data_IF_439368215731
#
_entry.id   IF_439368215731
#
_cell.length_a   1.000
_cell.length_b   1.000
_cell.length_c   1.000
_cell.angle_alpha   90.00
_cell.angle_beta   90.00
_cell.angle_gamma   90.00
#
_symmetry.space_group_name_H-M   'P 1'
#
loop_
_entity.id
_entity.type
_entity.pdbx_description
1 polymer ?
#
# COMPACT_ATOMS: atom_id res chain seq x y z
N UNK A 1 18.37 2.55 -14.29
CA UNK A 1 16.72 2.14 -13.80
C UNK A 1 16.60 2.03 -12.69
N UNK A 2 17.51 1.27 -12.21
CA UNK A 2 17.45 0.50 -10.71
C UNK A 2 17.37 1.60 -9.40
N UNK A 3 17.98 2.45 -9.59
CA UNK A 3 18.59 3.60 -8.60
C UNK A 3 17.14 4.54 -8.47
N UNK A 4 15.99 4.64 -9.77
CA UNK A 4 15.58 5.50 -9.87
C UNK A 4 13.81 4.86 -8.93
N UNK A 5 14.02 3.65 -9.42
CA UNK A 5 12.98 2.66 -8.97
C UNK A 5 12.80 2.18 -7.94
N UNK A 6 14.39 2.22 -6.87
CA UNK A 6 15.02 2.49 -5.72
C UNK A 6 14.10 3.18 -4.85
N UNK A 7 14.70 4.59 -5.46
CA UNK A 7 14.19 5.85 -4.85
C UNK A 7 12.66 5.62 -4.36
N UNK A 8 11.82 5.29 -5.54
CA UNK A 8 10.28 5.37 -5.34
C UNK A 8 9.88 4.50 -4.83
N UNK A 9 10.17 3.13 -4.44
CA UNK A 9 10.19 2.52 -3.84
C UNK A 9 10.29 2.37 -2.23
N UNK A 10 11.72 3.21 -1.81
CA UNK A 10 11.64 3.67 -0.55
C UNK A 10 11.07 4.91 0.13
N UNK A 11 10.66 5.67 -0.83
CA UNK A 11 9.63 6.96 -0.56
C UNK A 11 8.52 6.44 0.03
N UNK A 12 7.57 5.39 -1.68
CA UNK A 12 6.13 5.42 -1.39
C UNK A 12 6.36 4.14 -0.13
N UNK A 13 7.25 3.17 0.23
CA UNK A 13 7.38 2.68 1.09
C UNK A 13 7.39 3.20 2.61
N UNK A 14 8.01 4.13 2.45
CA UNK A 14 8.39 5.09 4.14
C UNK A 14 6.54 5.80 4.21
N UNK A 15 6.35 6.37 3.16
CA UNK A 15 5.11 6.65 3.44
C UNK A 15 3.57 5.83 3.65
N UNK A 16 3.78 4.98 3.18
CA UNK A 16 2.85 3.64 3.38
C UNK A 16 3.09 2.72 4.74
N UNK A 17 4.12 2.46 4.84
CA UNK A 17 4.81 2.08 6.52
C UNK A 17 4.41 3.20 7.59
N UNK A 18 4.71 4.20 7.55
CA UNK A 18 4.53 5.05 8.14
C UNK A 18 2.60 5.41 8.56
N UNK A 19 1.98 5.70 7.39
CA UNK A 19 0.66 5.67 7.60
C UNK A 19 0.07 4.31 8.38
N UNK A 20 0.39 3.55 7.81
CA UNK A 20 -0.16 2.06 8.17
C UNK A 20 0.33 1.68 9.91
N UNK A 21 1.49 2.01 10.60
CA UNK A 21 1.92 2.12 11.64
C UNK A 21 1.27 3.19 12.66
N UNK A 22 0.53 4.42 12.17
CA UNK A 22 0.08 5.41 12.81
C UNK A 22 -1.58 4.84 12.85
N UNK A 23 -2.15 4.19 12.03
CA UNK A 23 -3.72 3.27 11.69
C UNK A 23 -3.35 1.99 12.79
N UNK A 24 -2.22 1.82 12.73
CA UNK A 24 -2.15 0.52 13.65
C UNK A 24 -2.50 0.78 15.59
N UNK A 25 -1.30 1.98 15.76
CA UNK A 25 -0.76 2.26 16.79
C UNK A 25 -2.13 3.20 17.40
N UNK A 26 -2.39 4.09 16.90
CA UNK A 26 -3.47 5.51 17.03
C UNK A 26 -4.12 5.55 15.76
N UNK A 27 -5.37 5.06 15.76
CA UNK A 27 -6.43 5.03 15.11
C UNK A 27 -7.22 6.29 14.61
N UNK A 28 -7.45 7.09 15.93
CA UNK A 28 -7.77 8.31 15.90
C UNK A 28 -7.40 9.20 15.65
N UNK A 29 -5.78 9.07 15.68
CA UNK A 29 -4.76 10.33 15.16
C UNK A 29 -4.68 9.79 13.52
N UNK A 30 -4.81 8.59 13.09
CA UNK A 30 -4.82 8.34 11.66
C UNK A 30 -5.58 8.99 10.74
N UNK A 31 -7.23 8.85 11.76
CA UNK A 31 -8.70 9.70 10.80
C UNK A 31 -8.03 11.58 11.16
N UNK A 32 -7.93 12.02 12.47
CA UNK A 32 -7.25 13.52 12.10
C UNK A 32 -6.48 14.28 11.14
N UNK A 33 -5.11 12.99 11.02
CA UNK A 33 -4.76 13.07 9.71
C UNK A 33 -4.90 13.00 8.21
N UNK A 34 -6.45 12.32 8.05
CA UNK A 34 -6.69 11.99 6.85
C UNK A 34 -5.75 10.38 6.22
N UNK A 35 -5.24 9.99 6.92
CA UNK A 35 -4.97 8.49 6.65
C UNK A 35 -6.06 7.55 6.74
N UNK A 36 -6.71 7.97 7.45
CA UNK A 36 -8.12 6.63 7.63
C UNK A 36 -9.68 7.29 7.81
N UNK A 37 -10.63 7.22 7.16
CA UNK A 37 -11.82 7.70 7.00
C UNK A 37 -12.55 7.91 8.52
N UNK A 38 -13.32 9.13 8.30
CA UNK A 38 -14.10 9.65 10.02
C UNK A 38 -15.18 8.19 9.81
N UNK A 39 -14.94 8.53 11.56
CA UNK A 39 -16.00 7.08 12.24
C UNK A 39 -17.53 7.80 11.33
N UNK A 40 -18.25 9.18 11.54
CA UNK A 40 -19.44 9.34 11.30
C UNK A 40 -19.83 9.42 9.13
N UNK A 41 -18.71 9.05 8.67
CA UNK A 41 -18.38 8.54 6.91
C UNK A 41 -18.56 7.78 6.94
N UNK A 42 -18.45 6.40 7.89
CA UNK A 42 -17.71 4.81 7.70
C UNK A 42 -18.55 3.86 8.06
N UNK A 43 -19.04 3.17 7.82
CA UNK A 43 -19.90 1.47 8.27
C UNK A 43 -18.65 0.81 9.39
N UNK A 44 -19.31 0.94 10.49
CA UNK A 44 -19.04 -0.29 11.82
C UNK A 44 -18.32 -1.18 11.22
N UNK A 45 -18.95 -1.68 10.52
CA UNK A 45 -17.92 -3.36 10.25
C UNK A 45 -16.96 -3.04 8.84
N UNK A 46 -16.66 -2.06 7.81
CA UNK A 46 -15.54 -1.21 7.13
C UNK A 46 -14.50 -1.47 7.95
N UNK A 47 -14.84 -0.11 9.16
CA UNK A 47 -14.04 0.05 9.96
C UNK A 47 -13.14 -0.72 10.79
N UNK A 48 -13.90 -2.20 11.29
CA UNK A 48 -13.28 -3.17 12.14
C UNK A 48 -12.24 -3.76 10.85
N UNK A 49 -12.43 -3.80 9.43
CA UNK A 49 -11.67 -4.42 8.51
C UNK A 49 -10.68 -3.58 8.19
N UNK A 50 -11.10 -2.29 7.86
CA UNK A 50 -9.63 -1.37 7.89
C UNK A 50 -8.48 -1.54 8.64
N UNK A 51 -9.03 -1.98 10.17
CA UNK A 51 -8.36 -1.74 11.43
C UNK A 51 -7.47 -3.13 11.38
N UNK A 52 -8.30 -4.26 10.90
CA UNK A 52 -6.92 -5.55 10.73
C UNK A 52 -6.18 -5.89 9.41
N UNK A 53 -7.38 -4.70 8.14
CA UNK A 53 -6.15 -4.61 6.71
C UNK A 53 -5.09 -3.35 6.99
N UNK A 54 -4.95 -2.83 7.72
CA UNK A 54 -3.59 -1.85 8.31
C UNK A 54 -2.55 -2.67 9.28
N UNK A 55 -3.45 -3.89 10.22
CA UNK A 55 -2.10 -4.49 10.83
C UNK A 55 -1.49 -5.26 9.98
N UNK A 56 -2.06 -6.30 9.06
CA UNK A 56 -1.75 -7.05 7.94
C UNK A 56 -1.00 -6.27 7.06
N UNK A 57 -1.12 -5.28 6.42
CA UNK A 57 -0.49 -4.47 5.36
C UNK A 57 0.71 -4.29 6.12
N UNK A 58 0.81 -3.39 7.30
CA UNK A 58 2.32 -3.07 8.16
C UNK A 58 3.20 -4.24 8.08
N UNK A 59 2.30 -5.27 8.45
CA UNK A 59 3.65 -7.12 8.22
C UNK A 59 3.89 -7.19 6.76
N UNK A 60 3.35 -6.91 6.09
CA UNK A 60 3.44 -7.37 4.62
C UNK A 60 4.50 -6.30 3.77
N UNK A 61 3.86 -5.13 3.46
CA UNK A 61 4.47 -3.91 3.41
C UNK A 61 5.23 -2.98 3.77
N UNK A 62 5.93 -3.63 4.79
CA UNK A 62 7.44 -3.17 5.16
C UNK A 62 8.68 -3.31 4.22
N UNK A 63 8.02 -4.65 3.38
CA UNK A 63 9.83 -5.15 2.16
C UNK A 63 9.67 -3.80 1.39
N UNK A 64 8.64 -3.17 1.04
CA UNK A 64 8.85 -1.82 0.32
C UNK A 64 9.91 -1.32 0.30
N UNK A 65 10.24 -0.51 1.79
CA UNK A 65 11.16 0.00 1.73
C UNK A 65 12.69 -0.32 1.98
N UNK A 66 12.47 -2.28 2.25
CA UNK A 66 13.87 -2.80 2.19
C UNK A 66 14.05 -3.21 1.03
N UNK A 67 13.23 -2.90 -0.28
CA UNK A 67 13.39 -3.67 -1.62
C UNK A 67 14.39 -2.41 -2.21
N UNK A 68 13.64 -0.62 -1.93
CA UNK A 68 13.90 0.30 -1.99
C UNK A 68 15.57 0.42 -1.54
N UNK A 69 16.19 0.14 -0.38
CA UNK A 69 17.10 0.03 0.12
C UNK A 69 17.65 -0.36 -0.87
N UNK A 70 17.65 -1.82 -0.58
CA UNK A 70 18.42 -3.05 -1.38
C UNK A 70 18.72 -2.56 -2.78
N UNK A 71 18.02 -1.88 -3.46
CA UNK A 71 17.78 -1.95 -4.91
C UNK A 71 19.53 -0.42 -4.96
N UNK A 72 18.72 0.72 -3.95
CA UNK A 72 20.05 1.43 -3.75
C UNK A 72 21.75 1.15 -3.25
N UNK A 73 21.52 -0.02 -2.53
CA UNK A 73 23.49 -0.26 -2.02
C UNK A 73 23.64 -1.34 -3.92
N UNK A 74 22.86 -1.55 -3.84
CA UNK A 74 23.14 -2.98 -5.53
C UNK A 74 23.16 -4.25 -4.47
N UNK A 75 22.51 -4.27 -3.33
CA UNK A 75 22.18 -5.71 -3.06
C UNK A 75 22.12 -7.18 -4.35
N UNK A 76 22.78 -7.91 -4.01
CA UNK A 76 22.82 -8.96 -4.94
C UNK A 76 21.09 -9.67 -4.88
N UNK A 77 21.18 -9.38 -3.64
CA UNK A 77 19.55 -10.41 -3.62
C UNK A 77 18.45 -9.37 -3.87
N UNK A 78 18.76 -7.81 -4.00
CA UNK A 78 17.61 -7.07 -4.22
C UNK A 78 16.52 -7.91 -5.22
N UNK A 79 16.68 -8.79 -6.24
CA UNK A 79 15.37 -9.08 -7.26
C UNK A 79 14.59 -9.74 -6.60
N UNK A 80 15.24 -10.51 -5.69
CA UNK A 80 14.28 -11.33 -5.24
C UNK A 80 13.03 -10.76 -4.09
N UNK A 81 14.10 -9.48 -3.62
CA UNK A 81 12.95 -8.93 -2.37
C UNK A 81 12.02 -8.16 -3.59
N UNK A 82 12.19 -7.79 -4.56
CA UNK A 82 11.80 -6.65 -5.45
C UNK A 82 10.06 -7.75 -5.74
N UNK A 83 10.31 -8.94 -6.22
CA UNK A 83 9.50 -9.74 -6.60
C UNK A 83 8.42 -10.11 -5.39
N UNK A 84 8.61 -10.57 -4.32
CA UNK A 84 8.01 -10.79 -3.21
C UNK A 84 7.15 -9.35 -3.13
N UNK A 85 7.94 -8.50 -2.84
CA UNK A 85 6.95 -6.95 -3.00
C UNK A 85 6.26 -6.57 -3.69
N UNK A 86 6.88 -6.35 -4.63
CA UNK A 86 5.93 -6.37 -5.91
C UNK A 86 4.23 -7.14 -6.10
N UNK A 87 4.80 -8.44 -6.11
CA UNK A 87 3.29 -9.16 -5.65
C UNK A 87 2.48 -8.73 -4.54
N UNK A 88 3.44 -8.71 -3.31
CA UNK A 88 2.19 -8.04 -2.40
C UNK A 88 1.84 -6.46 -2.85
N UNK A 89 2.38 -5.92 -3.25
CA UNK A 89 2.30 -4.29 -3.53
C UNK A 89 0.87 -4.47 -4.70
N UNK A 90 0.84 -5.62 -6.17
CA UNK A 90 -0.18 -5.78 -6.45
C UNK A 90 -1.17 -6.15 -6.39
N UNK A 91 -1.17 -7.03 -5.31
CA UNK A 91 -2.35 -7.78 -4.60
C UNK A 91 -2.99 -6.96 -3.41
N UNK A 92 -2.00 -5.74 -2.88
CA UNK A 92 -2.89 -5.06 -2.02
C UNK A 92 -3.58 -3.48 -3.01
N UNK A 93 -2.91 -3.70 -3.92
CA UNK A 93 -4.03 -2.17 -4.70
C UNK A 93 -4.77 -2.83 -5.74
N UNK A 94 -5.01 -4.70 -6.13
CA UNK A 94 -5.64 -5.16 -6.48
C UNK A 94 -7.23 -5.32 -5.86
N UNK A 95 -7.13 -5.97 -4.56
CA UNK A 95 -7.68 -6.28 -3.39
C UNK A 95 -8.43 -5.23 -3.17
N UNK A 96 -7.58 -4.38 -2.40
CA UNK A 96 -8.23 -3.16 -1.94
C UNK A 96 -9.48 -2.36 -2.91
N UNK A 97 -8.56 -2.15 -3.90
CA UNK A 97 -9.50 -1.38 -5.19
C UNK A 97 -10.59 -1.78 -5.33
N UNK A 98 -10.89 -3.65 -5.60
CA UNK A 98 -11.81 -4.31 -5.95
C UNK A 98 -12.94 -4.68 -4.51
N UNK A 99 -12.05 -4.29 -3.07
CA UNK A 99 -13.08 -4.21 -2.18
C UNK A 99 -13.98 -2.94 -1.67
N UNK A 100 -12.89 -1.68 -2.24
CA UNK A 100 -14.13 -0.58 -2.51
C UNK A 100 -15.07 -0.29 -3.56
N UNK A 101 -15.00 -1.19 -4.52
CA UNK A 101 -15.90 -1.04 -5.64
C UNK A 101 -16.92 -2.25 -5.30
N UNK A 102 -16.63 -2.90 -4.60
CA UNK A 102 -17.72 -3.99 -3.86
C UNK A 102 -18.86 -3.18 -3.10
N UNK A 103 -17.72 -2.76 -2.11
CA UNK A 103 -18.64 -1.99 -0.71
C UNK A 103 -19.52 -0.82 -1.50
N UNK A 104 -19.16 0.03 -2.50
CA UNK A 104 -19.47 1.04 -3.23
C UNK A 104 -20.91 0.81 -4.05
N UNK A 105 -20.95 -0.79 -3.97
CA UNK A 105 -22.31 -1.39 -5.31
C UNK A 105 -23.11 -1.78 -4.37
N UNK A 106 -22.95 -2.38 -2.95
CA UNK A 106 -24.06 -2.48 -1.84
C UNK A 106 -24.24 -1.21 -1.15
N UNK A 107 -23.99 -0.15 -1.72
CA UNK A 107 -24.40 1.13 -0.93
C UNK A 107 -24.05 1.29 0.84
N UNK A 108 -22.51 0.86 0.94
CA UNK A 108 -21.87 0.86 2.34
C UNK A 108 -20.86 1.84 2.32
N UNK A 109 -20.94 2.65 3.32
CA UNK A 109 -20.63 4.52 3.64
C UNK A 109 -18.93 3.60 3.46
N UNK A 110 -18.24 4.10 2.93
CA UNK A 110 -16.51 4.12 3.14
C UNK A 110 -16.19 5.39 2.78
N UNK A 111 -16.41 6.46 3.62
CA UNK A 111 -15.67 7.65 3.47
C UNK A 111 -16.39 8.60 2.42
N UNK A 112 -15.71 9.71 2.94
CA UNK A 112 -16.65 10.89 1.58
C UNK A 112 -16.06 10.37 0.23
N UNK A 113 -16.06 10.86 -0.91
CA UNK A 113 -16.21 10.70 -2.44
C UNK A 113 -14.24 11.53 -2.56
N UNK A 114 -13.72 12.30 -1.69
CA UNK A 114 -12.59 12.97 -1.70
C UNK A 114 -11.44 11.67 -1.39
N UNK A 115 -11.77 11.02 -0.05
CA UNK A 115 -11.38 9.85 0.43
C UNK A 115 -11.14 8.87 -0.48
N UNK A 116 -12.19 8.36 -0.82
CA UNK A 116 -12.57 7.25 -2.21
C UNK A 116 -11.11 7.26 -3.31
N UNK A 117 -11.65 8.54 -3.62
CA UNK A 117 -10.35 8.85 -4.79
C UNK A 117 -9.01 8.88 -4.64
N UNK A 118 -8.72 9.89 -3.08
CA UNK A 118 -7.00 9.36 -2.66
C UNK A 118 -6.92 7.71 -2.28
N UNK A 119 -7.88 6.99 -1.92
CA UNK A 119 -7.38 5.57 -1.86
C UNK A 119 -7.17 4.83 -3.46
N UNK A 120 -8.15 5.28 -4.20
CA UNK A 120 -8.32 4.69 -5.61
C UNK A 120 -6.72 5.13 -5.87
N UNK A 121 -6.10 6.60 -5.84
CA UNK A 121 -5.29 6.52 -6.37
C UNK A 121 -3.80 5.87 -5.50
N UNK A 122 -4.01 6.08 -4.90
CA UNK A 122 -3.05 5.00 -3.44
C UNK A 122 -3.28 3.46 -4.17
N UNK A 123 -3.97 2.83 -4.15
CA UNK A 123 -4.32 1.65 -4.57
C UNK A 123 -3.91 1.28 -6.41
N UNK A 124 -3.60 2.39 -6.88
CA UNK A 124 -3.22 2.77 -8.24
C UNK A 124 -1.91 2.42 -8.51
N UNK A 125 -0.82 3.72 -7.59
CA UNK A 125 0.08 3.58 -7.51
C UNK A 125 0.85 2.41 -6.69
N UNK A 126 0.43 1.94 -5.71
CA UNK A 126 1.04 0.42 -5.30
C UNK A 126 0.85 -0.57 -6.39
N UNK A 127 -0.41 -0.82 -7.22
CA UNK A 127 0.16 -1.58 -8.55
C UNK A 127 0.99 -1.14 -9.16
N UNK A 128 0.68 0.11 -9.78
CA UNK A 128 1.96 0.27 -10.63
C UNK A 128 3.33 0.12 -10.82
N UNK A 129 3.57 0.67 -9.16
CA UNK A 129 4.96 0.65 -8.23
C UNK A 129 5.76 -1.50 -8.54
N UNK A 130 4.64 -2.21 -7.84
CA UNK A 130 4.58 -3.27 -7.89
C UNK A 130 5.20 -3.77 -8.86
N UNK A 131 4.10 -3.92 -10.34
CA UNK A 131 4.46 -4.45 -11.26
C UNK A 131 5.82 -3.64 -11.64
N UNK A 132 6.30 -2.42 -11.84
CA UNK A 132 7.50 -1.80 -11.98
C UNK A 132 8.28 -2.94 -11.37
N UNK A 133 8.29 -3.20 -9.99
CA UNK A 133 9.27 -4.16 -9.50
C UNK A 133 9.57 -5.44 -10.21
N UNK A 134 8.02 -5.94 -10.16
CA UNK A 134 8.23 -7.19 -10.66
C UNK A 134 9.06 -7.57 -11.91
N UNK A 135 8.59 -6.56 -13.25
CA UNK A 135 9.46 -6.43 -14.41
C UNK A 135 10.88 -6.16 -14.68
N UNK A 136 10.97 -5.53 -13.81
CA UNK A 136 12.65 -4.96 -13.79
C UNK A 136 13.54 -6.04 -12.62
N UNK A 137 12.69 -6.80 -11.74
CA UNK A 137 13.74 -8.02 -11.25
C UNK A 137 13.87 -8.86 -11.99
N UNK A 138 12.69 -9.39 -13.14
CA UNK A 138 12.66 -10.21 -14.01
C UNK A 138 13.43 -10.05 -14.80
N UNK A 139 13.51 -8.87 -15.59
CA UNK A 139 14.75 -8.30 -16.41
C UNK A 139 15.90 -8.77 -16.25
N UNK A 140 16.31 -8.44 -14.84
CA UNK A 140 17.86 -8.54 -14.09
C UNK A 140 18.22 -10.09 -14.02
N UNK A 141 17.29 -11.05 -13.89
CA UNK A 141 17.27 -12.30 -13.07
C UNK A 141 17.66 -13.29 -14.84
N UNK A 142 17.01 -12.82 -15.62
CA UNK A 142 17.66 -13.42 -17.17
C UNK A 142 18.20 -13.15 -17.87
#
# INVERSE_FOLDING_TARGET
>A
MTVALGIVALAVGLVVVTGQLISTLDFARAQRLGLQERDEETDPLHRRLELNTARWDLFVLWTLPLAGVAMLIDASWWPWVALITGSACVDTGGREGAKLLALRAEDIRVGTGQEQRNLFALYGLLAAVGSALIVHALVTLA
#
